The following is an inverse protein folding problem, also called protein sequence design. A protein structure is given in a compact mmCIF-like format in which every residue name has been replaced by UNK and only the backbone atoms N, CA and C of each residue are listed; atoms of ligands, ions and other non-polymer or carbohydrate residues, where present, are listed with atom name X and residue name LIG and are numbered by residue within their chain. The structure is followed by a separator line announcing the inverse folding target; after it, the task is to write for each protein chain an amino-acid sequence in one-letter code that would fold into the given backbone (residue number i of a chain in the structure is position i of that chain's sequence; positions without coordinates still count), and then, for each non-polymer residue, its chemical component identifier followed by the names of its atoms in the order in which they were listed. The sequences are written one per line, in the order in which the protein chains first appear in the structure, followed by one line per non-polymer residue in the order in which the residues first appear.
data_IF_799132988994
#
_entry.id   IF_799132988994
#
_cell.length_a   1.000
_cell.length_b   1.000
_cell.length_c   1.000
_cell.angle_alpha   90.00
_cell.angle_beta   90.00
_cell.angle_gamma   90.00
#
_symmetry.space_group_name_H-M   'P 1'
#
loop_
_entity.id
_entity.type
_entity.pdbx_description
1 polymer ?
#
# COMPACT_ATOMS: atom_id res chain seq x y z
N UNK A 1 9.97 -8.59 41.22
CA UNK A 1 8.66 -8.07 40.95
C UNK A 1 8.73 -6.73 40.30
N UNK A 2 9.58 -5.86 40.15
CA UNK A 2 9.35 -4.67 40.07
C UNK A 2 9.69 -4.56 38.23
N UNK A 3 10.94 -5.32 37.99
CA UNK A 3 12.06 -5.32 36.74
C UNK A 3 10.72 -5.63 36.05
N UNK A 4 9.75 -6.96 35.75
CA UNK A 4 9.03 -7.95 35.29
C UNK A 4 7.96 -6.53 34.91
N UNK A 5 7.28 -5.73 35.48
CA UNK A 5 6.53 -4.15 35.24
C UNK A 5 6.82 -3.62 34.02
N UNK A 6 8.24 -3.30 34.42
CA UNK A 6 9.17 -1.92 33.64
C UNK A 6 9.35 -2.73 32.32
N UNK A 7 9.81 -4.02 32.01
CA UNK A 7 10.26 -4.71 31.04
C UNK A 7 8.85 -4.55 30.06
N UNK A 8 7.65 -5.05 30.85
CA UNK A 8 6.77 -5.18 30.39
C UNK A 8 5.62 -3.64 29.49
N UNK A 9 6.40 -2.88 29.99
CA UNK A 9 5.71 -1.16 29.93
C UNK A 9 6.68 -0.59 28.22
N UNK A 10 7.69 -0.72 28.98
CA UNK A 10 8.69 -0.75 27.44
C UNK A 10 8.34 -1.54 26.02
N UNK A 11 8.12 -2.71 26.26
CA UNK A 11 7.43 -3.56 25.00
C UNK A 11 6.39 -3.10 24.64
N UNK A 12 5.42 -2.09 25.50
CA UNK A 12 3.85 -2.11 25.17
C UNK A 12 4.23 -0.66 24.52
N UNK A 13 5.42 0.08 25.09
CA UNK A 13 5.74 1.51 24.21
C UNK A 13 6.38 1.23 22.85
N UNK A 14 7.82 -0.34 22.59
CA UNK A 14 8.28 0.24 21.44
C UNK A 14 7.05 -1.29 20.52
N UNK A 15 5.44 -1.25 20.86
CA UNK A 15 4.67 -1.93 20.19
C UNK A 15 4.09 -0.66 19.36
N UNK A 16 3.69 0.17 20.74
CA UNK A 16 2.88 1.49 19.79
C UNK A 16 3.79 2.01 18.86
N UNK A 17 4.79 2.31 19.18
CA UNK A 17 5.69 3.04 18.29
C UNK A 17 6.00 2.66 16.71
N UNK A 18 6.13 1.19 16.78
CA UNK A 18 5.65 0.20 15.09
C UNK A 18 4.21 0.65 14.76
N UNK A 19 3.28 0.73 15.85
CA UNK A 19 1.83 0.75 14.78
C UNK A 19 1.45 2.46 14.78
N UNK A 20 2.20 3.56 14.75
CA UNK A 20 2.63 4.95 14.22
C UNK A 20 3.33 4.89 12.88
N UNK A 21 2.93 3.86 11.85
CA UNK A 21 3.39 3.92 10.62
C UNK A 21 2.81 4.90 9.94
N UNK A 22 2.97 5.66 8.88
CA UNK A 22 2.16 6.47 8.19
C UNK A 22 1.95 5.79 7.16
N UNK A 23 0.25 5.96 7.26
CA UNK A 23 -0.92 5.35 6.33
C UNK A 23 -0.13 6.24 4.99
N UNK A 24 -0.14 6.00 3.70
CA UNK A 24 0.05 6.56 2.47
C UNK A 24 -1.13 7.13 1.73
N UNK A 25 -1.10 8.42 1.20
CA UNK A 25 -2.08 9.29 0.95
C UNK A 25 -2.68 8.55 -0.82
N UNK A 26 -3.84 8.51 -0.91
CA UNK A 26 -4.92 8.01 -2.41
C UNK A 26 -3.73 8.87 -3.20
N UNK A 27 -3.27 10.37 -3.21
CA UNK A 27 -2.43 10.94 -4.06
C UNK A 27 -1.08 10.67 -4.33
N UNK A 28 -0.40 10.05 -3.17
CA UNK A 28 1.07 9.29 -3.24
C UNK A 28 0.95 8.19 -3.91
N UNK A 29 -0.01 6.95 -3.82
CA UNK A 29 -0.24 5.79 -4.18
C UNK A 29 -0.04 6.27 -6.05
N UNK A 30 -0.92 7.13 -6.40
CA UNK A 30 -1.29 7.49 -7.66
C UNK A 30 0.12 8.06 -8.76
N UNK A 31 0.62 9.04 -7.75
CA UNK A 31 1.80 9.64 -8.32
C UNK A 31 3.01 8.32 -8.33
N UNK A 32 3.30 7.49 -7.63
CA UNK A 32 4.45 6.22 -7.35
C UNK A 32 3.74 5.62 -8.05
N UNK A 33 2.29 5.06 -8.87
CA UNK A 33 2.40 4.03 -9.90
C UNK A 33 2.36 4.44 -11.17
N UNK A 34 2.40 6.30 -11.34
CA UNK A 34 2.35 7.05 -12.75
C UNK A 34 4.26 6.95 -12.73
N UNK A 35 4.66 6.46 -11.79
CA UNK A 35 6.67 6.12 -12.33
C UNK A 35 6.47 4.28 -12.36
N UNK A 36 5.38 3.57 -12.09
CA UNK A 36 5.58 2.24 -12.69
C UNK A 36 5.25 2.09 -13.59
N UNK A 37 4.19 3.20 -14.14
CA UNK A 37 4.08 2.35 -15.72
C UNK A 37 4.94 3.05 -16.66
N UNK A 38 6.21 4.02 -16.69
CA UNK A 38 7.23 4.26 -16.93
C UNK A 38 8.00 3.61 -17.06
N UNK A 39 8.47 2.86 -16.09
CA UNK A 39 9.65 2.09 -15.34
C UNK A 39 9.22 0.96 -14.08
N UNK A 40 8.57 -0.39 -15.14
CA UNK A 40 7.84 -1.38 -14.48
C UNK A 40 9.19 -2.60 -13.57
N UNK A 41 10.47 -1.53 -13.36
CA UNK A 41 11.51 -1.95 -12.72
C UNK A 41 12.00 -1.51 -11.84
N UNK A 42 11.60 0.10 -11.53
CA UNK A 42 11.57 0.60 -10.62
C UNK A 42 11.64 0.57 -8.80
N UNK A 43 12.34 0.70 -8.12
CA UNK A 43 12.20 0.10 -6.80
C UNK A 43 10.81 0.81 -6.24
N UNK A 44 10.21 1.91 -7.08
CA UNK A 44 9.07 2.59 -6.25
C UNK A 44 7.98 1.63 -6.17
N UNK A 45 8.16 0.85 -7.81
CA UNK A 45 7.21 -0.17 -7.68
C UNK A 45 6.98 -1.95 -6.93
N UNK A 46 8.50 -1.70 -6.58
CA UNK A 46 8.02 -3.12 -5.27
C UNK A 46 7.65 -2.57 -3.67
N UNK A 47 8.38 -0.58 -3.60
CA UNK A 47 7.57 -0.99 -2.18
C UNK A 47 5.21 -0.03 -2.41
N UNK A 48 5.26 0.50 -3.93
CA UNK A 48 4.64 0.53 -3.68
C UNK A 48 3.54 -0.93 -3.47
N UNK A 49 3.43 -1.96 -3.49
CA UNK A 49 2.95 -2.72 -3.26
C UNK A 49 2.13 -2.60 -2.00
N UNK A 50 3.67 -2.51 -1.10
CA UNK A 50 3.30 -2.57 0.24
C UNK A 50 2.28 -1.85 0.92
N UNK A 51 2.65 -0.31 0.21
CA UNK A 51 1.88 1.06 0.73
C UNK A 51 0.33 0.86 0.34
N UNK A 52 0.00 0.06 -1.33
CA UNK A 52 -1.14 -0.04 -1.28
C UNK A 52 -1.89 -0.86 -0.09
N UNK A 53 -0.99 -2.04 0.21
CA UNK A 53 -1.74 -3.09 0.97
C UNK A 53 -1.68 -2.38 2.34
N UNK A 54 -1.25 -1.33 2.98
CA UNK A 54 -1.67 -0.30 4.42
C UNK A 54 -2.95 0.32 3.93
N UNK A 55 -3.11 0.85 2.92
CA UNK A 55 -3.91 1.71 2.50
C UNK A 55 -5.27 0.63 2.47
N UNK A 56 -5.39 -0.20 1.68
CA UNK A 56 -6.13 -1.44 1.64
C UNK A 56 -6.74 -1.53 2.69
N UNK A 57 -5.83 -1.70 3.85
CA UNK A 57 -6.20 -2.52 5.57
C UNK A 57 -7.27 -1.30 5.88
N UNK A 58 -7.04 0.35 5.91
CA UNK A 58 -7.48 1.21 6.30
C UNK A 58 -9.26 1.42 5.69
N UNK A 59 -9.33 1.92 4.44
CA UNK A 59 -10.32 1.39 3.75
C UNK A 59 -11.40 0.34 3.83
N UNK A 60 -10.56 -1.02 4.31
CA UNK A 60 -11.29 -2.06 4.61
C UNK A 60 -12.05 -1.98 6.19
N UNK A 61 -11.57 -1.14 6.61
CA UNK A 61 -12.11 -1.05 8.36
C UNK A 61 -13.00 -0.17 8.10
N UNK A 62 -12.92 1.13 7.42
CA UNK A 62 -14.20 2.38 6.33
C UNK A 62 -15.00 1.42 5.97
N UNK A 63 -14.80 0.48 5.91
CA UNK A 63 -16.24 -0.34 4.83
C UNK A 63 -16.27 0.44 3.59
N UNK A 64 -15.24 0.75 2.69
CA UNK A 64 -15.07 1.37 1.47
C UNK A 64 -14.89 0.24 0.86
N UNK A 65 -15.16 -0.65 0.25
CA UNK A 65 -15.11 -2.21 -0.31
C UNK A 65 -14.74 -1.69 -2.24
N UNK A 66 -14.98 -0.51 -2.55
CA UNK A 66 -15.13 -0.35 -4.25
C UNK A 66 -13.63 0.36 -3.70
N UNK A 67 -12.77 1.04 -2.87
CA UNK A 67 -12.05 1.52 -2.64
C UNK A 67 -10.56 0.58 -2.55
N UNK A 68 -11.37 -0.48 -1.45
CA UNK A 68 -10.04 -1.50 -1.46
C UNK A 68 -10.35 -2.44 -2.49
N UNK A 69 -11.18 -2.76 -3.33
CA UNK A 69 -11.23 -3.48 -4.66
C UNK A 69 -10.49 -2.46 -5.94
N UNK A 70 -10.35 -1.44 -5.99
CA UNK A 70 -9.61 -1.28 -6.83
C UNK A 70 -8.38 -0.74 -6.25
N UNK A 71 -7.86 -1.03 -5.32
CA UNK A 71 -6.49 -0.69 -4.48
C UNK A 71 -6.05 -2.14 -5.25
N UNK A 72 -6.89 -3.32 -4.97
CA UNK A 72 -6.44 -4.71 -5.07
C UNK A 72 -5.88 -4.57 -6.70
N UNK A 73 -6.52 -4.08 -7.47
CA UNK A 73 -6.96 -4.50 -8.94
C UNK A 73 -5.30 -4.04 -8.99
N UNK A 74 -5.67 -2.15 -8.62
CA UNK A 74 -3.92 -1.59 -8.99
C UNK A 74 -2.63 -2.16 -8.45
N UNK A 75 -2.36 -2.52 -7.31
CA UNK A 75 -1.77 -3.74 -6.93
C UNK A 75 -1.15 -4.79 -7.65
N UNK A 76 -2.46 -6.03 -7.97
CA UNK A 76 -2.03 -6.70 -8.95
C UNK A 76 -1.40 -6.70 -10.55
N UNK A 77 -1.98 -5.92 -10.92
CA UNK A 77 -1.30 -5.01 -11.90
C UNK A 77 0.48 -4.58 -11.85
N UNK A 78 0.76 -3.87 -10.49
CA UNK A 78 2.34 -3.74 -10.52
C UNK A 78 2.67 -4.96 -9.74
N UNK A 79 2.07 -6.03 -9.49
CA UNK A 79 2.66 -6.90 -9.02
C UNK A 79 3.22 -8.12 -10.36
N UNK A 80 2.16 -7.94 -11.40
CA UNK A 80 2.67 -8.72 -12.56
C UNK A 80 3.44 -7.60 -13.57
N UNK A 81 3.60 -6.49 -13.23
CA UNK A 81 4.59 -5.51 -13.96
C UNK A 81 6.18 -5.97 -13.47
N UNK A 82 6.22 -5.98 -11.85
CA UNK A 82 7.37 -5.85 -11.36
C UNK A 82 8.14 -7.29 -11.10
N UNK A 83 7.27 -8.04 -10.37
CA UNK A 83 7.67 -9.30 -10.27
C UNK A 83 7.75 -10.85 -11.34
N UNK A 84 6.70 -10.29 -12.17
CA UNK A 84 5.78 -11.44 -13.05
C UNK A 84 6.84 -11.42 -14.39
N UNK A 85 7.44 -9.79 -14.16
CA UNK A 85 8.18 -8.83 -15.88
C UNK A 85 7.04 -9.47 -17.14
N UNK A 86 5.57 -9.25 -16.89
CA UNK A 86 4.53 -9.18 -18.00
C UNK A 86 4.29 -7.54 -18.06
N UNK A 87 3.81 -7.61 -19.57
CA UNK A 87 3.62 -6.40 -19.70
C UNK A 87 2.16 -6.02 -19.08
N UNK A 88 2.14 -5.51 -18.06
CA UNK A 88 1.29 -4.90 -17.31
C UNK A 88 0.91 -2.92 -17.57
N UNK A 89 2.02 -2.88 -17.89
CA UNK A 89 1.61 -1.12 -18.12
C UNK A 89 0.34 -0.28 -18.31
N UNK A 90 -0.52 -1.27 -19.28
CA UNK A 90 -1.21 -0.79 -19.93
C UNK A 90 -2.66 -0.94 -18.68
N UNK A 91 -2.12 -2.02 -17.59
CA UNK A 91 -3.53 -2.93 -16.87
C UNK A 91 -3.29 -1.63 -15.52
N UNK A 92 -2.38 -1.17 -14.93
CA UNK A 92 -1.58 -0.49 -14.05
C UNK A 92 -2.75 1.11 -14.77
N UNK A 93 -2.41 1.83 -15.62
CA UNK A 93 -2.85 2.96 -16.48
C UNK A 93 -4.81 2.86 -16.50
N UNK A 94 -4.95 1.32 -16.46
CA UNK A 94 -6.67 1.07 -16.64
C UNK A 94 -6.91 1.19 -15.39
N UNK A 95 -6.63 0.89 -14.19
CA UNK A 95 -6.65 0.86 -12.84
C UNK A 95 -6.70 2.18 -12.12
N UNK A 96 -5.45 2.82 -12.66
CA UNK A 96 -5.78 4.70 -12.04
C UNK A 96 -7.10 5.28 -11.92
N UNK A 97 -8.16 5.26 -13.16
CA UNK A 97 -9.28 6.17 -12.82
C UNK A 97 -10.27 5.38 -11.66
N UNK A 98 -9.86 4.08 -11.55
CA UNK A 98 -11.04 3.47 -10.52
C UNK A 98 -10.52 4.06 -9.07
N UNK A 99 -9.14 4.02 -8.95
CA UNK A 99 -8.74 4.70 -7.77
C UNK A 99 -8.96 5.44 -7.77
N UNK A 100 -8.77 6.73 -7.97
CA UNK A 100 -9.72 8.44 -8.13
C UNK A 100 -10.59 8.01 -8.35
N UNK A 101 -12.22 7.37 -8.62
CA UNK A 101 -12.85 7.36 -8.79
C UNK A 101 -13.39 7.02 -6.93
N UNK A 102 -13.46 6.00 -6.89
CA UNK A 102 -13.49 4.75 -5.68
C UNK A 102 -12.58 5.72 -4.27
N UNK A 103 -11.82 5.93 -4.27
CA UNK A 103 -11.25 6.26 -3.53
C UNK A 103 -10.97 7.63 -3.47
#
# INVERSE_FOLDING_TARGET
MKYLTFLLLKFLLLSNFAIAETIPTKSKILKEASYCIKDSQAQVCKELVSEIEKLQLVVFDQNRFKCQSSLLGIQSAIIEAYFLKKFSNEKISFMIPYVIKNC
#
